data_IF_720948259575
#
_entry.id   IF_720948259575
#
_cell.length_a   1.000
_cell.length_b   1.000
_cell.length_c   1.000
_cell.angle_alpha   90.00
_cell.angle_beta   90.00
_cell.angle_gamma   90.00
#
_symmetry.space_group_name_H-M   'P 1'
#
loop_
_entity.id
_entity.type
_entity.pdbx_description
1 polymer ?
#
# COMPACT_ATOMS: atom_id res chain seq x y z
N UNK A 1 2.90 -48.92 -14.25
CA UNK A 1 2.68 -48.43 -12.94
C UNK A 1 4.22 -48.42 -12.20
N UNK A 2 4.01 -49.72 -11.62
CA UNK A 2 5.48 -50.54 -10.72
C UNK A 2 6.85 -50.50 -11.34
N UNK A 3 6.52 -50.79 -12.66
CA UNK A 3 8.06 -50.43 -14.07
C UNK A 3 8.51 -49.12 -13.68
N UNK A 4 7.51 -47.59 -14.18
CA UNK A 4 7.89 -47.07 -13.96
C UNK A 4 8.38 -45.99 -13.05
N UNK A 5 7.89 -46.66 -11.96
CA UNK A 5 8.56 -46.48 -10.34
C UNK A 5 10.04 -46.73 -9.93
N UNK A 6 9.98 -47.70 -10.29
CA UNK A 6 11.30 -48.29 -10.12
C UNK A 6 12.71 -47.47 -11.44
N UNK A 7 11.95 -47.03 -12.48
CA UNK A 7 12.81 -46.36 -13.17
C UNK A 7 13.35 -44.99 -12.80
N UNK A 8 12.30 -44.84 -12.23
CA UNK A 8 12.74 -43.07 -11.06
C UNK A 8 13.17 -43.37 -9.99
N UNK A 9 12.86 -44.05 -9.39
CA UNK A 9 14.10 -44.59 -8.31
C UNK A 9 15.48 -44.31 -8.59
N UNK A 10 15.54 -45.28 -9.76
CA UNK A 10 16.79 -45.92 -10.53
C UNK A 10 17.18 -44.19 -10.86
N UNK A 11 16.73 -43.57 -11.46
CA UNK A 11 17.42 -42.34 -12.27
C UNK A 11 17.54 -41.61 -10.82
N UNK A 12 16.68 -41.38 -10.03
CA UNK A 12 17.00 -40.51 -8.60
C UNK A 12 18.67 -41.03 -8.09
N UNK A 13 18.52 -42.58 -7.99
CA UNK A 13 19.93 -42.98 -7.28
C UNK A 13 20.99 -42.68 -7.91
N UNK A 14 20.70 -42.88 -9.66
CA UNK A 14 22.22 -42.43 -10.28
C UNK A 14 22.44 -41.12 -10.18
N UNK A 15 21.15 -39.78 -10.38
CA UNK A 15 21.24 -38.31 -10.28
C UNK A 15 22.11 -38.13 -8.67
N UNK A 16 22.03 -38.81 -7.44
CA UNK A 16 22.27 -38.50 -6.41
C UNK A 16 23.61 -39.11 -6.21
N UNK A 17 24.36 -39.84 -7.14
CA UNK A 17 25.93 -40.69 -7.36
C UNK A 17 26.22 -40.16 -8.04
N UNK A 18 25.91 -38.88 -9.14
CA UNK A 18 26.74 -37.96 -10.46
C UNK A 18 26.97 -39.28 -11.54
N UNK A 19 26.30 -40.21 -11.84
CA UNK A 19 26.30 -41.19 -12.38
C UNK A 19 25.61 -40.95 -14.04
N UNK A 20 26.57 -39.39 -14.43
CA UNK A 20 25.45 -38.91 -15.39
C UNK A 20 25.32 -39.67 -16.61
N UNK A 21 26.52 -40.69 -17.00
CA UNK A 21 26.14 -41.53 -18.56
C UNK A 21 25.12 -42.71 -18.27
N UNK A 22 25.19 -42.91 -16.96
CA UNK A 22 23.85 -44.22 -16.52
C UNK A 22 22.56 -43.66 -16.93
N UNK A 23 22.30 -42.53 -15.99
CA UNK A 23 21.34 -41.67 -15.69
C UNK A 23 20.79 -41.45 -17.49
N UNK A 24 21.68 -40.59 -18.35
CA UNK A 24 21.12 -40.03 -19.71
C UNK A 24 20.56 -41.74 -20.70
N UNK A 25 21.79 -42.78 -20.21
CA UNK A 25 21.41 -43.79 -20.83
C UNK A 25 20.17 -44.54 -20.57
N UNK A 26 19.61 -44.64 -19.42
CA UNK A 26 18.79 -45.16 -18.87
C UNK A 26 17.06 -44.25 -19.25
N UNK A 27 17.39 -42.96 -18.91
CA UNK A 27 16.57 -41.74 -19.41
C UNK A 27 16.24 -42.10 -20.93
N UNK A 28 16.83 -42.01 -21.86
CA UNK A 28 16.87 -41.64 -23.37
C UNK A 28 16.23 -43.02 -23.80
N UNK A 29 16.46 -44.13 -23.20
CA UNK A 29 15.81 -45.47 -23.62
C UNK A 29 14.53 -45.88 -22.64
N UNK A 30 13.92 -45.30 -21.93
CA UNK A 30 13.23 -45.55 -21.13
C UNK A 30 11.89 -44.54 -21.60
N UNK A 31 12.65 -43.24 -21.82
CA UNK A 31 11.80 -42.10 -22.40
C UNK A 31 10.72 -41.83 -20.82
N UNK A 32 11.38 -42.12 -20.01
CA UNK A 32 10.75 -41.58 -17.98
C UNK A 32 11.33 -40.29 -18.12
N UNK A 33 10.75 -39.22 -17.68
CA UNK A 33 11.27 -38.32 -17.10
C UNK A 33 11.23 -38.50 -15.18
N UNK A 34 11.88 -38.22 -14.74
CA UNK A 34 12.44 -38.09 -13.44
C UNK A 34 11.66 -37.29 -12.69
N UNK A 35 11.54 -35.50 -13.42
CA UNK A 35 10.72 -34.69 -12.92
C UNK A 35 10.94 -33.88 -13.76
N UNK A 36 9.85 -32.60 -13.59
CA UNK A 36 9.61 -31.51 -14.48
C UNK A 36 11.25 -30.97 -15.06
N UNK A 37 11.08 -30.52 -16.49
CA UNK A 37 12.39 -29.62 -17.16
C UNK A 37 12.98 -28.64 -16.53
N UNK A 38 11.85 -27.51 -14.99
CA UNK A 38 12.37 -26.55 -14.70
C UNK A 38 13.19 -27.12 -13.53
N UNK A 39 12.68 -28.66 -12.95
CA UNK A 39 13.72 -29.16 -11.88
C UNK A 39 14.80 -29.52 -12.08
N UNK A 40 15.13 -30.05 -13.44
CA UNK A 40 16.19 -30.19 -13.92
C UNK A 40 17.41 -29.23 -14.23
N UNK A 41 16.93 -28.24 -14.79
CA UNK A 41 17.76 -27.19 -14.87
C UNK A 41 18.27 -26.52 -13.73
N UNK A 42 16.92 -26.18 -12.34
CA UNK A 42 17.66 -25.99 -11.39
C UNK A 42 18.62 -26.95 -10.95
N UNK A 43 18.26 -27.92 -10.71
CA UNK A 43 19.40 -29.03 -10.47
C UNK A 43 20.83 -28.81 -11.08
N UNK A 44 21.19 -28.71 -12.70
CA UNK A 44 22.20 -28.74 -12.73
C UNK A 44 22.95 -27.19 -12.45
N UNK A 45 21.88 -26.26 -12.75
CA UNK A 45 22.60 -24.77 -12.17
C UNK A 45 23.03 -24.92 -10.98
N UNK A 46 22.48 -25.60 -9.54
CA UNK A 46 22.53 -25.36 -8.16
C UNK A 46 23.50 -26.32 -7.87
N UNK A 47 23.36 -27.36 -8.73
CA UNK A 47 24.16 -28.77 -7.71
C UNK A 47 25.55 -29.04 -8.32
N UNK A 48 25.25 -29.14 -10.37
CA UNK A 48 26.15 -29.55 -11.08
C UNK A 48 27.28 -28.07 -11.31
N UNK A 49 26.64 -27.05 -11.67
CA UNK A 49 27.77 -26.10 -11.99
C UNK A 49 28.04 -25.18 -10.80
N UNK A 50 27.47 -24.68 -9.56
CA UNK A 50 27.13 -23.77 -8.77
C UNK A 50 27.10 -22.83 -9.11
N UNK A 51 25.89 -22.45 -10.03
CA UNK A 51 25.83 -21.14 -10.92
C UNK A 51 24.03 -20.52 -9.64
N UNK A 52 24.55 -19.90 -9.49
CA UNK A 52 23.81 -19.33 -7.87
C UNK A 52 22.46 -18.51 -8.76
N UNK A 53 23.52 -17.30 -9.46
CA UNK A 53 22.35 -16.48 -10.07
C UNK A 53 21.43 -16.71 -11.53
N UNK A 54 21.97 -18.62 -11.49
CA UNK A 54 20.81 -18.71 -13.27
C UNK A 54 20.09 -19.49 -12.30
N UNK A 55 20.27 -20.02 -11.03
CA UNK A 55 19.72 -20.68 -9.94
C UNK A 55 17.93 -19.59 -9.59
N UNK A 56 18.79 -18.83 -8.89
CA UNK A 56 17.81 -16.98 -8.67
C UNK A 56 16.63 -17.09 -9.98
N UNK A 57 17.15 -17.07 -11.52
CA UNK A 57 16.56 -16.47 -12.75
C UNK A 57 15.44 -17.81 -12.66
N UNK A 58 15.89 -18.95 -12.64
CA UNK A 58 15.11 -20.16 -12.72
C UNK A 58 14.04 -19.78 -12.03
N UNK A 59 14.06 -19.47 -10.31
CA UNK A 59 13.09 -19.71 -9.16
C UNK A 59 11.86 -18.52 -9.89
N UNK A 60 12.98 -17.21 -9.91
CA UNK A 60 12.02 -15.87 -10.62
C UNK A 60 11.12 -16.62 -11.47
N UNK A 61 11.54 -17.43 -12.34
CA UNK A 61 10.60 -17.33 -14.06
C UNK A 61 9.61 -18.18 -13.68
N UNK A 62 9.87 -19.30 -12.90
CA UNK A 62 8.93 -20.16 -12.07
C UNK A 62 7.65 -19.18 -11.28
N UNK A 63 7.84 -18.34 -10.43
CA UNK A 63 7.15 -17.66 -9.62
C UNK A 63 6.27 -16.68 -10.47
N UNK A 64 6.74 -16.43 -11.92
CA UNK A 64 6.23 -15.59 -12.99
C UNK A 64 5.33 -15.87 -13.59
N UNK A 65 5.31 -17.57 -13.84
CA UNK A 65 4.90 -18.27 -14.56
C UNK A 65 3.55 -19.07 -13.51
N UNK A 66 3.47 -18.92 -12.50
CA UNK A 66 2.73 -19.36 -11.26
C UNK A 66 2.51 -21.06 -11.12
N UNK A 67 4.03 -21.14 -10.98
CA UNK A 67 4.63 -22.31 -11.04
C UNK A 67 3.93 -22.74 -9.51
N UNK A 68 4.28 -21.64 -8.53
CA UNK A 68 3.94 -22.08 -6.97
C UNK A 68 2.26 -21.98 -6.45
N UNK A 69 1.20 -21.23 -7.68
CA UNK A 69 0.03 -20.53 -7.08
C UNK A 69 -0.28 -22.08 -6.76
N UNK A 70 -0.41 -23.37 -6.94
CA UNK A 70 -1.54 -24.15 -6.21
C UNK A 70 -1.16 -24.41 -4.89
N UNK A 71 0.09 -24.44 -4.80
CA UNK A 71 1.03 -24.82 -3.26
C UNK A 71 0.74 -23.30 -2.31
N UNK A 72 0.56 -22.59 -2.69
CA UNK A 72 0.35 -21.15 -1.99
C UNK A 72 -0.69 -20.97 -1.58
N UNK A 73 -1.51 -20.72 -2.54
CA UNK A 73 -3.41 -21.27 -2.65
C UNK A 73 -3.72 -22.27 -1.17
N UNK A 74 -3.03 -23.67 -0.78
CA UNK A 74 -3.52 -24.46 0.01
C UNK A 74 -2.53 -24.46 1.17
N UNK A 75 -1.66 -23.06 1.36
CA UNK A 75 -0.66 -22.90 2.62
C UNK A 75 -1.64 -22.52 3.58
N UNK A 76 -1.82 -22.53 4.60
CA UNK A 76 -2.28 -22.01 5.93
C UNK A 76 -1.65 -20.43 6.64
N UNK A 77 -2.32 -19.43 6.46
CA UNK A 77 -1.53 -18.53 6.43
C UNK A 77 -1.48 -18.21 7.97
N UNK A 78 0.09 -18.19 8.54
CA UNK A 78 -0.10 -17.43 9.75
C UNK A 78 0.98 -16.66 9.78
N UNK A 79 -0.07 -15.68 10.42
CA UNK A 79 -0.25 -13.97 10.65
C UNK A 79 1.50 -13.70 11.50
N UNK A 80 2.50 -13.36 11.69
CA UNK A 80 3.67 -13.07 11.97
C UNK A 80 3.32 -11.76 12.56
N UNK A 81 3.50 -11.20 13.75
CA UNK A 81 3.63 -9.92 13.90
C UNK A 81 4.89 -9.31 14.18
N UNK A 82 5.98 -8.20 13.70
CA UNK A 82 7.21 -7.82 13.87
C UNK A 82 7.40 -6.76 14.32
N UNK A 83 8.07 -6.20 14.90
CA UNK A 83 7.45 -4.47 15.44
C UNK A 83 9.22 -4.03 15.35
N UNK A 84 8.76 -3.23 14.13
CA UNK A 84 9.84 -2.49 13.36
C UNK A 84 10.78 -1.36 14.07
N UNK A 85 11.80 -1.45 14.22
CA UNK A 85 12.61 -0.42 14.76
C UNK A 85 13.45 0.45 13.85
N UNK A 86 12.70 1.47 13.42
CA UNK A 86 13.73 2.57 12.58
C UNK A 86 13.98 4.01 13.02
N UNK A 87 14.58 4.98 12.60
CA UNK A 87 14.83 6.13 12.89
C UNK A 87 15.31 6.41 11.33
N UNK A 88 15.06 7.92 11.26
CA UNK A 88 16.41 8.83 10.42
C UNK A 88 17.86 8.82 10.89
N UNK A 89 18.65 9.71 9.74
CA UNK A 89 19.97 9.99 10.10
C UNK A 89 20.40 10.37 11.72
N UNK A 90 19.66 10.72 11.47
CA UNK A 90 19.69 11.77 13.14
C UNK A 90 18.73 11.09 14.28
N UNK A 91 18.35 9.73 14.44
CA UNK A 91 18.13 8.91 15.76
C UNK A 91 16.56 9.30 16.01
N UNK A 92 16.03 10.29 14.91
CA UNK A 92 14.65 10.18 15.36
C UNK A 92 13.41 9.41 14.36
N UNK A 93 12.41 9.26 15.18
CA UNK A 93 11.35 9.14 14.45
C UNK A 93 9.94 9.71 14.91
N UNK A 94 8.60 9.11 14.00
CA UNK A 94 7.79 9.83 13.80
C UNK A 94 7.48 9.71 15.68
N UNK A 95 6.58 10.80 16.51
CA UNK A 95 6.31 10.44 18.02
C UNK A 95 4.99 9.53 18.11
N UNK A 96 4.76 9.59 19.23
CA UNK A 96 3.55 8.79 19.48
C UNK A 96 2.41 9.48 19.05
N UNK A 97 1.34 8.31 18.60
CA UNK A 97 0.07 9.46 18.05
C UNK A 97 -0.80 8.40 17.79
N UNK A 98 -2.09 9.00 17.81
CA UNK A 98 -3.23 8.42 17.28
C UNK A 98 -4.08 9.15 15.99
N UNK A 99 -4.86 8.61 15.44
CA UNK A 99 -5.73 9.77 14.26
C UNK A 99 -4.84 10.00 12.85
N UNK A 100 -3.48 9.48 13.06
CA UNK A 100 -2.52 10.16 12.22
C UNK A 100 -2.59 8.94 10.76
N UNK A 101 -2.70 9.63 9.31
CA UNK A 101 -3.47 8.79 8.48
C UNK A 101 -1.39 8.26 7.67
N UNK A 102 -1.58 7.26 6.99
CA UNK A 102 -0.43 6.57 5.85
C UNK A 102 -0.90 6.59 4.75
N UNK A 103 0.12 5.87 3.84
CA UNK A 103 -0.69 5.33 2.49
C UNK A 103 1.00 5.25 1.81
N UNK A 104 1.16 4.23 0.87
CA UNK A 104 2.13 3.89 0.37
C UNK A 104 2.27 3.96 -1.30
N UNK A 105 3.14 4.58 -1.79
CA UNK A 105 3.77 4.03 -2.84
C UNK A 105 4.54 2.95 -3.05
N UNK A 106 3.72 1.85 -3.80
CA UNK A 106 4.46 0.47 -3.56
C UNK A 106 5.52 0.09 -4.75
N UNK A 107 5.40 1.52 -6.48
CA UNK A 107 6.18 1.21 -7.09
C UNK A 107 7.68 1.83 -6.66
N UNK A 108 7.65 2.94 -5.57
CA UNK A 108 9.06 3.36 -4.93
C UNK A 108 9.11 2.83 -3.60
N UNK A 109 8.71 1.82 -3.09
CA UNK A 109 8.98 1.03 -1.74
C UNK A 109 8.55 2.03 -0.06
N UNK A 110 8.09 3.30 -0.83
CA UNK A 110 7.81 4.48 0.28
C UNK A 110 6.23 4.43 1.01
N UNK A 111 6.81 4.81 2.69
CA UNK A 111 5.12 4.35 3.37
C UNK A 111 5.45 6.09 3.78
N UNK A 112 4.35 6.86 3.63
CA UNK A 112 4.04 8.20 3.77
C UNK A 112 3.32 8.54 5.01
N UNK A 113 3.55 9.39 6.19
CA UNK A 113 2.49 9.87 7.52
C UNK A 113 2.92 10.91 7.36
N UNK A 114 1.48 10.97 8.08
CA UNK A 114 0.78 12.57 8.10
C UNK A 114 0.24 12.59 9.50
N UNK A 115 0.43 14.02 10.05
CA UNK A 115 -0.16 14.61 11.01
C UNK A 115 -0.34 13.46 12.40
N UNK A 116 -1.51 13.78 12.77
CA UNK A 116 -2.16 13.33 14.20
C UNK A 116 -1.92 13.56 15.36
N UNK A 117 -2.75 13.10 16.48
CA UNK A 117 -2.36 13.56 17.60
C UNK A 117 -1.81 12.69 18.90
N UNK A 118 -1.16 13.51 19.32
CA UNK A 118 0.06 13.26 20.42
C UNK A 118 0.01 12.93 21.60
N UNK A 119 -1.40 13.19 22.43
CA UNK A 119 -2.08 13.14 23.64
C UNK A 119 -1.94 14.67 23.98
N UNK A 120 -1.47 15.90 23.73
CA UNK A 120 -1.67 17.35 23.83
C UNK A 120 -2.12 17.84 22.75
N UNK A 121 -1.38 17.82 21.32
CA UNK A 121 -2.16 18.65 20.17
C UNK A 121 -2.23 18.00 18.98
N UNK A 122 -2.72 18.44 18.02
CA UNK A 122 -2.93 18.13 16.44
C UNK A 122 -1.15 18.33 15.93
N UNK A 123 -0.88 17.34 14.86
CA UNK A 123 0.71 17.17 14.41
C UNK A 123 0.57 17.55 13.05
N UNK A 124 1.49 18.70 12.47
CA UNK A 124 1.20 18.59 11.15
C UNK A 124 2.84 18.44 10.57
N UNK A 125 3.69 17.47 11.14
CA UNK A 125 4.59 16.94 10.73
C UNK A 125 4.26 15.92 9.98
N UNK A 126 4.77 15.64 8.47
CA UNK A 126 5.02 14.63 7.26
C UNK A 126 6.59 13.96 7.13
N UNK A 127 6.29 12.96 7.38
CA UNK A 127 7.28 10.97 7.40
C UNK A 127 6.99 10.72 5.98
N UNK A 128 8.54 9.98 5.30
CA UNK A 128 8.43 9.16 4.90
C UNK A 128 9.36 7.86 5.32
N UNK A 129 8.83 6.51 5.42
CA UNK A 129 10.03 5.23 5.49
C UNK A 129 9.92 4.78 4.22
N UNK A 130 11.45 4.47 4.38
CA UNK A 130 11.95 3.87 2.95
C UNK A 130 11.50 1.67 3.67
N UNK A 131 11.11 1.43 2.97
CA UNK A 131 10.58 -0.29 3.07
C UNK A 131 12.04 -0.82 2.63
N UNK A 132 13.08 -0.61 1.63
CA UNK A 132 14.21 -1.43 1.47
C UNK A 132 15.11 -0.87 2.56
N UNK A 133 15.38 0.54 2.98
CA UNK A 133 16.43 1.29 3.62
C UNK A 133 16.16 0.49 4.95
N UNK A 134 14.60 0.23 5.48
CA UNK A 134 14.09 0.48 6.59
C UNK A 134 14.18 1.84 7.90
N UNK A 135 14.67 2.84 7.39
CA UNK A 135 14.99 3.99 7.45
C UNK A 135 13.50 5.24 7.57
N UNK A 136 13.89 6.24 8.60
CA UNK A 136 12.76 7.25 8.37
C UNK A 136 13.08 8.27 7.73
N UNK A 137 12.82 9.34 6.86
CA UNK A 137 13.04 10.40 6.64
C UNK A 137 11.73 11.23 6.83
N UNK A 138 11.93 12.89 7.71
CA UNK A 138 10.87 13.80 7.72
C UNK A 138 11.38 14.68 6.42
N UNK A 139 9.85 15.04 6.25
CA UNK A 139 9.61 15.49 4.89
C UNK A 139 9.42 17.08 5.83
N UNK A 140 8.48 17.11 6.44
CA UNK A 140 8.29 18.33 6.96
C UNK A 140 8.01 18.25 8.81
N UNK A 141 8.34 19.08 9.57
CA UNK A 141 8.32 19.56 11.11
C UNK A 141 6.51 20.31 10.97
N UNK A 142 6.25 20.98 10.11
CA UNK A 142 4.71 21.66 10.09
C UNK A 142 4.51 21.59 8.58
N UNK A 143 3.99 21.21 8.08
CA UNK A 143 3.29 21.39 6.60
C UNK A 143 3.07 22.88 6.31
N UNK A 144 2.45 23.63 7.00
CA UNK A 144 2.12 24.97 6.93
C UNK A 144 2.94 25.72 5.95
N UNK A 145 4.39 25.05 6.75
CA UNK A 145 5.57 26.77 6.15
C UNK A 145 6.16 26.05 4.79
N UNK A 146 5.39 25.38 4.32
CA UNK A 146 5.51 24.66 2.87
C UNK A 146 4.35 24.69 2.19
N UNK A 147 3.81 25.63 2.64
CA UNK A 147 1.97 26.25 2.02
C UNK A 147 1.20 24.55 2.37
N UNK A 148 1.44 23.66 2.69
CA UNK A 148 0.55 22.57 3.14
C UNK A 148 -0.20 22.61 4.41
N UNK A 149 -0.86 21.59 4.53
CA UNK A 149 -2.34 21.36 5.77
C UNK A 149 -2.00 21.92 7.07
N UNK A 150 -2.71 22.34 7.59
CA UNK A 150 -2.56 22.69 8.90
C UNK A 150 -2.53 21.03 9.87
N UNK A 151 -2.10 21.19 11.41
CA UNK A 151 -2.41 19.90 12.27
C UNK A 151 -3.43 19.70 12.50
N UNK A 152 -3.80 18.20 12.00
CA UNK A 152 -4.84 17.60 11.70
C UNK A 152 -4.71 15.87 12.27
N UNK A 153 -5.75 15.30 12.91
CA UNK A 153 -6.36 14.18 13.35
C UNK A 153 -7.39 13.55 12.77
N UNK A 154 -7.97 11.99 12.39
CA UNK A 154 -8.70 11.71 11.88
C UNK A 154 -9.24 12.16 10.56
N UNK A 155 -8.20 12.71 9.63
CA UNK A 155 -7.99 12.85 8.41
C UNK A 155 -8.19 11.59 7.71
N UNK A 156 -8.14 12.26 6.34
CA UNK A 156 -7.76 10.55 5.31
C UNK A 156 -6.77 11.06 4.24
N UNK A 157 -5.31 10.36 3.87
CA UNK A 157 -4.78 10.59 2.94
C UNK A 157 -4.82 9.56 1.26
N UNK A 158 -4.05 10.19 0.53
CA UNK A 158 -4.37 8.92 -0.59
C UNK A 158 -3.57 9.18 -1.52
N UNK A 159 -3.07 8.08 -1.86
CA UNK A 159 -1.85 8.35 -2.63
C UNK A 159 -2.01 7.61 -4.06
N UNK A 160 -2.20 8.98 -5.25
CA UNK A 160 -2.56 8.53 -6.54
C UNK A 160 -1.19 7.90 -7.41
N UNK A 161 -1.14 6.82 -7.89
CA UNK A 161 0.05 6.28 -8.25
C UNK A 161 -0.05 6.46 -9.42
N UNK A 162 -0.65 7.52 -10.36
CA UNK A 162 -0.40 7.39 -11.76
C UNK A 162 0.35 9.07 -11.87
N UNK A 163 -0.05 10.14 -10.77
CA UNK A 163 0.89 11.49 -10.63
C UNK A 163 1.66 11.77 -10.31
N UNK A 164 1.60 10.44 -9.10
CA UNK A 164 2.51 10.81 -8.02
C UNK A 164 2.46 11.38 -6.80
N UNK A 165 1.20 11.74 -6.73
CA UNK A 165 0.36 12.67 -5.76
C UNK A 165 -0.25 12.15 -4.20
N UNK A 166 -0.05 12.82 -3.50
CA UNK A 166 -1.03 12.13 -2.08
C UNK A 166 -2.05 13.40 -1.95
N UNK A 167 -3.03 13.51 -1.91
CA UNK A 167 -4.26 13.77 -1.53
C UNK A 167 -4.53 13.52 -0.01
N UNK A 168 -5.00 14.75 0.69
CA UNK A 168 -5.05 15.30 1.72
C UNK A 168 -6.50 15.83 2.06
N UNK A 169 -7.25 14.89 2.61
CA UNK A 169 -8.97 15.54 3.60
C UNK A 169 -9.32 15.16 4.38
N UNK A 170 -10.38 16.00 5.08
CA UNK A 170 -11.00 16.16 6.00
C UNK A 170 -10.04 16.68 7.57
N UNK A 171 -10.54 16.03 8.46
CA UNK A 171 -9.85 16.31 9.77
C UNK A 171 -11.15 16.75 11.80
N UNK A 172 -10.87 16.30 12.27
CA UNK A 172 -11.56 16.20 14.03
C UNK A 172 -11.21 17.48 13.91
N UNK A 173 -12.14 18.32 14.65
CA UNK A 173 -12.46 19.16 15.62
C UNK A 173 -12.74 19.17 16.92
N UNK A 174 -12.52 19.04 17.67
CA UNK A 174 -12.88 19.22 19.60
C UNK A 174 -13.86 20.01 19.34
N UNK A 175 -15.04 19.54 19.75
CA UNK A 175 -16.38 20.72 20.26
C UNK A 175 -16.01 22.28 20.85
N UNK A 176 -14.92 21.81 21.98
CA UNK A 176 -14.84 22.86 22.74
C UNK A 176 -13.80 24.25 21.90
N UNK A 177 -13.37 23.49 20.78
CA UNK A 177 -12.38 24.94 19.85
C UNK A 177 -13.12 24.91 18.88
N UNK A 178 -14.76 24.09 18.57
CA UNK A 178 -15.34 24.79 17.04
C UNK A 178 -15.55 26.23 16.76
N UNK A 179 -16.53 27.10 18.39
CA UNK A 179 -16.25 28.40 18.30
C UNK A 179 -15.84 29.84 17.20
N UNK A 180 -14.22 28.95 17.67
CA UNK A 180 -12.77 29.81 17.38
C UNK A 180 -12.06 29.28 16.17
N UNK A 181 -12.63 28.15 15.84
CA UNK A 181 -11.90 27.15 14.46
C UNK A 181 -12.38 27.49 13.50
N UNK A 182 -11.57 27.75 12.27
CA UNK A 182 -12.14 27.89 11.16
C UNK A 182 -13.20 26.28 10.99
N UNK A 183 -14.19 25.95 10.11
CA UNK A 183 -14.95 24.71 9.92
C UNK A 183 -14.68 24.54 7.98
N UNK A 184 -13.50 24.82 7.93
CA UNK A 184 -13.70 25.01 6.39
C UNK A 184 -13.03 23.92 5.85
N UNK A 185 -14.11 23.10 4.97
CA UNK A 185 -13.22 22.04 4.08
C UNK A 185 -12.41 22.23 3.14
N UNK A 186 -10.79 21.91 3.75
CA UNK A 186 -10.01 22.35 2.73
C UNK A 186 -9.89 20.90 2.01
N UNK A 187 -8.93 21.09 1.18
CA UNK A 187 -8.18 19.78 0.39
C UNK A 187 -6.90 20.49 -0.19
N UNK A 188 -6.17 19.52 -0.24
CA UNK A 188 -4.15 19.64 -0.63
C UNK A 188 -4.42 18.21 -1.57
N UNK A 189 -3.51 18.48 -1.93
CA UNK A 189 -2.07 17.53 -2.64
C UNK A 189 -0.83 17.76 -2.41
N UNK A 190 0.05 17.00 -2.07
CA UNK A 190 1.00 17.23 -2.25
C UNK A 190 1.89 16.09 -3.47
N UNK A 191 2.79 17.00 -4.47
CA UNK A 191 3.77 16.46 -5.20
C UNK A 191 4.80 15.95 -4.60
N UNK A 192 4.70 13.80 -5.04
CA UNK A 192 5.96 13.46 -4.27
C UNK A 192 7.04 13.67 -5.03
N UNK A 193 6.94 14.45 -6.44
CA UNK A 193 8.03 14.58 -7.22
C UNK A 193 8.67 15.87 -7.23
N UNK A 194 7.91 16.56 -6.81
CA UNK A 194 8.59 18.17 -7.24
C UNK A 194 8.70 18.71 -5.43
N UNK A 195 8.20 18.12 -4.48
CA UNK A 195 8.30 18.22 -3.03
C UNK A 195 7.63 19.24 -2.56
N UNK A 196 6.01 19.42 -3.22
CA UNK A 196 5.82 20.83 -2.90
C UNK A 196 4.15 20.11 -2.91
N UNK A 197 3.37 21.39 -1.53
CA UNK A 197 1.89 21.17 -1.28
C UNK A 197 1.31 22.21 -2.60
N UNK A 198 0.61 21.66 -2.60
CA UNK A 198 -0.91 22.60 -3.20
C UNK A 198 -2.14 22.13 -2.81
N UNK A 199 -2.72 23.41 -2.57
CA UNK A 199 -4.22 24.13 -1.96
C UNK A 199 -4.87 23.60 -3.20
N UNK A 200 -5.90 22.95 -3.14
CA UNK A 200 -7.13 22.55 -4.47
C UNK A 200 -8.30 23.31 -4.42
N UNK A 201 -8.55 23.38 -2.69
CA UNK A 201 -9.73 23.85 -2.33
C UNK A 201 -9.71 24.39 -1.11
N UNK A 202 -10.03 25.84 -0.86
CA UNK A 202 -10.56 26.39 0.38
C UNK A 202 -11.30 26.14 1.44
N UNK A 203 -12.85 25.58 0.84
CA UNK A 203 -13.83 24.91 1.02
C UNK A 203 -14.61 23.93 0.50
N UNK A 204 -14.39 22.61 0.15
CA UNK A 204 -15.12 21.83 -1.03
C UNK A 204 -16.86 21.82 -0.54
N UNK A 205 -17.09 22.20 0.51
CA UNK A 205 -18.49 22.62 0.84
C UNK A 205 -19.46 23.54 -0.28
N UNK A 206 -18.27 24.44 -0.72
CA UNK A 206 -18.74 25.55 -1.62
C UNK A 206 -18.44 25.04 -2.86
N UNK A 207 -18.22 24.08 -3.45
CA UNK A 207 -17.45 23.77 -4.42
C UNK A 207 -18.27 22.12 -5.12
N UNK A 208 -19.53 21.86 -4.49
CA UNK A 208 -20.05 20.77 -4.43
C UNK A 208 -19.62 19.46 -4.19
N UNK A 209 -18.37 19.50 -3.01
CA UNK A 209 -17.68 18.52 -2.62
C UNK A 209 -18.37 18.40 -1.05
N UNK A 210 -17.91 17.37 -0.35
CA UNK A 210 -18.39 17.53 1.18
C UNK A 210 -17.87 18.24 1.81
N UNK A 211 -19.17 18.61 3.00
CA UNK A 211 -18.22 19.66 4.22
C UNK A 211 -17.10 19.08 5.15
N UNK A 212 -16.57 19.22 6.33
CA UNK A 212 -15.48 19.11 6.60
C UNK A 212 -15.82 17.94 7.29
N UNK A 213 -15.43 16.64 6.94
CA UNK A 213 -15.59 15.33 7.75
C UNK A 213 -14.63 14.81 8.63
N UNK A 214 -14.32 13.86 9.23
CA UNK A 214 -13.65 13.28 10.17
C UNK A 214 -14.31 11.41 9.88
N UNK A 215 -12.95 10.63 10.28
CA UNK A 215 -13.80 8.91 10.48
C UNK A 215 -14.08 8.98 8.93
N UNK A 216 -14.06 9.32 8.31
CA UNK A 216 -14.54 9.10 6.97
C UNK A 216 -13.21 7.83 5.92
N UNK A 217 -13.68 7.29 5.08
CA UNK A 217 -13.09 6.60 3.90
C UNK A 217 -12.31 7.11 2.37
N UNK A 218 -11.21 7.32 1.94
CA UNK A 218 -10.73 7.82 0.77
C UNK A 218 -10.00 6.63 -0.06
N UNK A 219 -10.42 6.83 -0.96
CA UNK A 219 -9.44 5.66 -2.26
C UNK A 219 -9.52 6.82 -3.54
N UNK A 220 -8.56 6.06 -4.01
CA UNK A 220 -8.45 6.41 -5.86
C UNK A 220 -8.89 5.10 -6.43
N UNK A 221 -9.58 5.50 -7.68
CA UNK A 221 -9.11 4.87 -9.00
C UNK A 221 -8.29 5.42 -9.57
N UNK A 222 -7.31 4.45 -9.85
CA UNK A 222 -5.95 5.05 -10.89
C UNK A 222 -6.49 5.38 -12.36
N UNK A 223 -7.43 4.49 -12.50
CA UNK A 223 -7.87 4.05 -14.19
C UNK A 223 -8.77 5.02 -14.95
N UNK A 224 -9.68 5.17 -13.74
CA UNK A 224 -10.94 6.59 -14.04
C UNK A 224 -10.06 7.47 -13.21
N UNK A 225 -8.77 7.80 -12.56
CA UNK A 225 -8.34 9.25 -11.90
C UNK A 225 -9.47 9.82 -11.10
N UNK A 226 -10.26 9.14 -10.31
CA UNK A 226 -11.31 9.36 -9.71
C UNK A 226 -11.05 9.08 -8.24
N UNK A 227 -11.54 9.60 -7.44
CA UNK A 227 -10.83 9.91 -6.05
C UNK A 227 -12.37 9.98 -5.40
N UNK A 228 -12.36 8.93 -4.35
CA UNK A 228 -13.90 8.95 -3.98
C UNK A 228 -13.75 8.73 -1.83
N UNK A 229 -14.67 9.60 -1.55
CA UNK A 229 -14.77 9.61 -0.44
C UNK A 229 -16.47 9.06 0.39
N UNK A 230 -16.02 8.38 0.98
CA UNK A 230 -17.28 7.82 1.75
C UNK A 230 -17.64 7.67 2.90
N UNK A 231 -18.99 8.38 3.88
CA UNK A 231 -18.82 7.95 5.44
C UNK A 231 -18.35 9.22 6.19
N UNK A 232 -18.07 8.86 7.49
CA UNK A 232 -17.25 9.55 8.17
C UNK A 232 -18.51 10.79 8.74
N UNK A 233 -18.32 11.85 9.35
CA UNK A 233 -19.12 12.54 10.37
C UNK A 233 -18.75 13.83 10.03
N UNK A 234 -19.72 14.67 9.82
CA UNK A 234 -19.81 16.17 9.59
C UNK A 234 -19.28 16.71 10.74
N UNK A 235 -18.21 17.94 10.93
CA UNK A 235 -18.07 18.57 11.92
C UNK A 235 -19.01 19.95 12.06
N UNK A 236 -19.93 19.70 12.95
CA UNK A 236 -21.05 21.24 12.90
C UNK A 236 -20.84 21.59 14.20
N UNK A 237 -21.38 22.86 14.22
CA UNK A 237 -21.00 23.81 15.22
C UNK A 237 -21.74 23.27 16.35
N UNK A 238 -23.05 22.64 16.37
CA UNK A 238 -23.64 21.77 17.27
C UNK A 238 -23.16 20.08 17.41
N UNK A 239 -22.33 19.85 18.74
CA UNK A 239 -21.86 18.52 19.28
C UNK A 239 -22.70 17.27 18.85
N UNK A 240 -24.54 17.73 19.54
CA UNK A 240 -25.15 17.20 20.03
C UNK A 240 -26.31 15.93 18.48
N UNK A 241 -25.76 17.15 17.44
CA UNK A 241 -26.08 16.39 15.95
C UNK A 241 -25.42 15.72 14.80
N UNK A 242 -25.64 14.55 14.99
CA UNK A 242 -24.64 14.12 14.50
C UNK A 242 -24.96 13.79 12.78
N UNK A 243 -24.43 14.41 11.85
CA UNK A 243 -24.24 13.96 10.74
C UNK A 243 -23.57 13.14 9.82
N UNK A 244 -23.89 12.32 9.03
CA UNK A 244 -22.95 11.43 8.63
C UNK A 244 -22.84 11.99 7.20
N UNK A 245 -21.37 12.22 6.11
CA UNK A 245 -21.51 12.17 4.82
C UNK A 245 -21.82 11.46 3.84
N UNK A 246 -21.87 11.57 2.77
CA UNK A 246 -22.32 10.61 1.83
C UNK A 246 -21.28 10.02 0.90
N UNK A 247 -21.71 9.53 -0.45
CA UNK A 247 -20.68 9.53 -1.43
C UNK A 247 -20.23 10.27 -1.85
N UNK A 248 -18.84 10.74 -2.51
CA UNK A 248 -18.44 11.37 -2.92
C UNK A 248 -17.82 11.31 -3.89
N UNK A 249 -17.19 11.52 -4.78
CA UNK A 249 -16.56 11.63 -6.39
C UNK A 249 -16.01 12.64 -6.80
N UNK A 250 -14.43 12.90 -6.52
CA UNK A 250 -14.02 13.88 -7.08
C UNK A 250 -12.97 13.36 -8.71
N UNK A 251 -13.52 14.01 -9.55
CA UNK A 251 -12.60 13.81 -10.43
C UNK A 251 -11.45 14.61 -10.48
N UNK A 252 -10.16 13.48 -10.74
CA UNK A 252 -9.26 14.65 -10.54
C UNK A 252 -8.32 15.55 -11.77
N UNK A 253 -8.69 14.91 -13.14
CA UNK A 253 -8.34 15.98 -14.34
C UNK A 253 -8.98 17.16 -14.78
N UNK A 254 -10.47 17.09 -14.18
CA UNK A 254 -11.31 18.16 -14.31
C UNK A 254 -11.15 19.23 -12.71
N UNK A 255 -10.82 19.01 -11.59
CA UNK A 255 -10.69 19.49 -10.41
C UNK A 255 -11.98 19.48 -10.25
N UNK A 256 -12.87 18.36 -10.14
CA UNK A 256 -15.05 18.51 -10.39
C UNK A 256 -15.12 17.62 -9.05
N UNK A 257 -16.00 17.66 -8.15
CA UNK A 257 -16.61 17.20 -6.89
C UNK A 257 -18.39 16.63 -7.77
N UNK A 258 -18.26 15.46 -7.21
CA UNK A 258 -19.53 15.16 -7.52
C UNK A 258 -20.29 14.27 -6.28
N UNK A 259 -21.67 14.48 -5.66
CA UNK A 259 -22.11 13.70 -4.95
C UNK A 259 -22.80 12.30 -5.64
N UNK A 260 -22.52 11.13 -5.49
CA UNK A 260 -22.81 10.41 -5.68
C UNK A 260 -24.32 9.48 -4.79
N UNK A 261 -24.18 9.81 -3.82
CA UNK A 261 -25.37 9.30 -2.79
C UNK A 261 -25.06 10.11 -1.26
N UNK A 262 -26.48 10.71 -1.17
CA UNK A 262 -26.23 11.05 -0.04
C UNK A 262 -26.65 9.70 1.58
N UNK A 263 -26.38 10.48 2.43
CA UNK A 263 -26.31 9.35 3.64
C UNK A 263 -27.46 9.26 3.94
N UNK A 264 -28.28 8.04 4.60
CA UNK A 264 -29.39 7.62 5.07
C UNK A 264 -30.85 7.43 3.47
N UNK A 265 -30.43 7.78 2.19
CA UNK A 265 -31.39 7.21 0.91
C UNK A 265 -30.79 6.15 0.51
N UNK A 266 -31.88 5.35 0.70
CA UNK A 266 -31.97 3.98 0.00
C UNK A 266 -31.50 4.23 -1.35
N UNK A 267 -30.91 3.52 -1.91
CA UNK A 267 -30.43 3.17 -3.63
C UNK A 267 -32.01 3.31 -4.14
N UNK A 268 -32.35 4.45 -5.35
CA UNK A 268 -33.24 3.37 -6.27
C UNK A 268 -32.21 2.86 -7.11
N UNK A 269 -32.86 1.49 -7.33
CA UNK A 269 -32.26 0.25 -8.23
C UNK A 269 -32.05 0.50 -9.22
#
# INVERSE_FOLDING_TARGET
>A
YRETESIRLCLKHLRQRNFSDAFDALSIRTGIMLEEPILTDLHAALVARGDFKKAEEIMRQATLQGVFEPYIKELPYKPVWKRIWATDKDGQSPCMRGGHQMCIDVSAGRIYLLGGWNGVSDLADFWCFDVTQRSWRRISEDTRVQGGPGPRSCHKICFDPCDSQIYVFGRYVDPQSRADASLDSDFYRYDVTQDTWHKISDNTAKESGPELIYDHQMQIDPQTQTLYVFGGRTVQTDANHHIYSGLYAYNIPNNHWKLVRYAGMGSPL
#
